data_IF_315954447178
#
_entry.id   IF_315954447178
#
_cell.length_a   1.000
_cell.length_b   1.000
_cell.length_c   1.000
_cell.angle_alpha   90.00
_cell.angle_beta   90.00
_cell.angle_gamma   90.00
#
_symmetry.space_group_name_H-M   'P 1'
#
loop_
_entity.id
_entity.type
_entity.pdbx_description
1 polymer ?
#
# COMPACT_ATOMS: atom_id res chain seq x y z
N UNK A 1 -17.98 8.98 8.03
CA UNK A 1 -17.07 9.93 8.07
C UNK A 1 -16.52 10.02 7.08
N UNK A 2 -16.23 11.30 6.54
CA UNK A 2 -15.34 11.73 5.66
C UNK A 2 -14.20 13.00 5.93
N UNK A 3 -12.52 11.89 5.89
CA UNK A 3 -11.79 12.53 6.13
C UNK A 3 -10.22 12.74 5.36
N UNK A 4 -9.87 13.82 4.71
CA UNK A 4 -8.76 13.80 4.35
C UNK A 4 -7.19 13.58 5.37
N UNK A 5 -6.76 12.75 4.91
CA UNK A 5 -5.30 12.61 5.33
C UNK A 5 -4.17 13.33 4.68
N UNK A 6 -2.90 13.85 5.17
CA UNK A 6 -1.97 14.18 4.99
C UNK A 6 -0.78 13.54 4.28
N UNK A 7 -0.69 12.20 4.78
CA UNK A 7 0.71 11.47 4.72
C UNK A 7 1.29 11.43 3.05
N UNK A 8 0.19 11.72 2.18
CA UNK A 8 0.46 11.88 0.50
C UNK A 8 1.11 13.00 -0.28
N UNK A 9 0.55 14.08 0.55
CA UNK A 9 0.33 15.67 0.14
C UNK A 9 1.76 15.74 -0.05
N UNK A 10 1.59 17.28 -1.47
CA UNK A 10 1.06 17.06 -1.85
C UNK A 10 0.46 16.37 -3.51
N UNK A 11 1.30 15.15 -3.07
CA UNK A 11 1.34 14.19 -4.63
C UNK A 11 0.14 13.56 -4.80
N UNK A 12 -0.66 13.30 -3.74
CA UNK A 12 -1.15 11.69 -3.82
C UNK A 12 -2.24 12.44 -2.60
N UNK A 13 -3.68 12.59 -3.14
CA UNK A 13 -4.59 12.72 -1.96
C UNK A 13 -5.39 11.42 -1.53
N UNK A 14 -5.19 11.07 0.04
CA UNK A 14 -5.96 10.55 0.48
C UNK A 14 -7.26 10.39 1.20
N UNK A 15 -8.10 9.87 1.22
CA UNK A 15 -9.22 9.67 2.23
C UNK A 15 -9.55 8.93 3.20
N UNK A 16 -9.91 8.98 4.11
CA UNK A 16 -10.71 7.56 5.08
C UNK A 16 -12.33 8.45 4.96
N UNK A 17 -12.92 6.67 4.35
CA UNK A 17 -14.26 7.49 4.66
C UNK A 17 -14.51 6.02 5.91
N UNK A 18 -15.79 6.39 6.37
CA UNK A 18 -16.71 5.35 7.57
C UNK A 18 -17.46 5.50 7.66
N UNK A 19 -18.65 4.52 7.70
CA UNK A 19 -19.94 4.69 7.63
C UNK A 19 -20.83 5.70 6.59
N UNK A 20 -20.51 5.97 5.08
CA UNK A 20 -20.98 6.38 4.43
C UNK A 20 -21.41 6.02 3.89
N UNK A 21 -23.06 6.07 3.72
CA UNK A 21 -23.98 5.67 2.92
C UNK A 21 -23.81 6.30 1.13
N UNK A 22 -23.36 6.56 0.85
CA UNK A 22 -23.56 7.27 -0.25
C UNK A 22 -22.29 8.14 -0.61
N UNK A 23 -21.23 7.79 -1.57
CA UNK A 23 -20.07 9.02 -1.62
C UNK A 23 -19.59 8.94 -2.93
N UNK A 24 -19.77 9.52 -3.75
CA UNK A 24 -20.00 10.28 -5.37
C UNK A 24 -18.17 10.01 -5.35
N UNK A 25 -17.71 9.30 -6.63
CA UNK A 25 -16.47 9.48 -6.93
C UNK A 25 -16.09 9.51 -8.26
N UNK A 26 -15.48 11.17 -8.86
CA UNK A 26 -15.65 11.36 -10.32
C UNK A 26 -14.54 11.22 -10.89
N UNK A 27 -13.21 11.15 -10.19
CA UNK A 27 -11.98 10.93 -10.54
C UNK A 27 -11.63 9.40 -10.41
N UNK A 28 -10.54 9.10 -11.12
CA UNK A 28 -10.06 8.03 -11.80
C UNK A 28 -9.35 7.95 -9.76
N UNK A 29 -9.76 6.62 -9.04
CA UNK A 29 -9.49 6.27 -7.80
C UNK A 29 -8.86 5.11 -7.52
N UNK A 30 -8.09 4.71 -6.58
CA UNK A 30 -8.01 3.50 -6.08
C UNK A 30 -9.01 3.10 -4.82
N UNK A 31 -9.89 2.63 -4.46
CA UNK A 31 -10.85 2.11 -3.83
C UNK A 31 -9.88 1.26 -2.44
N UNK A 32 -10.26 1.17 -1.54
CA UNK A 32 -9.41 -0.05 -0.71
C UNK A 32 -10.29 -0.37 0.65
N UNK A 33 -10.79 -1.55 0.65
CA UNK A 33 -11.40 -1.68 1.66
C UNK A 33 -10.22 -2.55 2.74
N UNK A 34 -10.14 -1.61 4.21
CA UNK A 34 -8.83 -2.29 4.96
C UNK A 34 -9.72 -3.19 5.96
N UNK A 35 -11.22 -2.86 5.88
CA UNK A 35 -11.72 -4.21 6.58
C UNK A 35 -11.83 -5.39 6.63
N UNK A 36 -12.30 -6.10 7.53
CA UNK A 36 -11.60 -7.25 8.36
C UNK A 36 -13.25 -8.63 7.81
N UNK A 37 -14.65 -7.41 7.72
CA UNK A 37 -15.54 -8.08 7.54
C UNK A 37 -16.67 -7.68 6.83
N UNK A 38 -16.57 -6.05 6.57
CA UNK A 38 -17.70 -5.60 6.16
C UNK A 38 -17.60 -5.10 4.04
N UNK A 39 -18.63 -5.02 3.66
CA UNK A 39 -17.62 -5.08 2.02
C UNK A 39 -17.79 -3.70 1.91
N UNK A 40 -17.27 -3.10 0.83
CA UNK A 40 -17.91 -1.99 0.27
C UNK A 40 -18.42 -2.04 -0.66
N UNK A 41 -19.57 -1.02 -1.51
CA UNK A 41 -20.78 -1.80 -2.27
C UNK A 41 -20.38 -0.34 -3.18
N UNK A 42 -20.23 -0.86 -4.18
CA UNK A 42 -20.06 0.51 -5.63
C UNK A 42 -21.20 0.24 -6.62
N UNK A 43 -22.08 1.50 -7.05
CA UNK A 43 -23.16 1.47 -7.84
C UNK A 43 -24.06 0.53 -7.35
N UNK A 44 -24.54 0.33 -6.11
CA UNK A 44 -25.48 -0.69 -5.75
C UNK A 44 -25.32 -2.36 -6.04
N UNK A 45 -24.47 -2.34 -7.03
CA UNK A 45 -24.29 -3.64 -7.93
C UNK A 45 -23.21 -4.68 -7.48
N UNK A 46 -21.82 -3.98 -7.50
CA UNK A 46 -20.32 -4.55 -7.47
C UNK A 46 -19.98 -4.19 -5.73
N UNK A 47 -19.60 -5.16 -5.37
CA UNK A 47 -19.29 -5.66 -4.07
C UNK A 47 -17.70 -6.24 -3.89
N UNK A 48 -17.20 -4.99 -2.82
CA UNK A 48 -16.02 -5.49 -2.83
C UNK A 48 -15.38 -5.67 -1.50
N UNK A 49 -15.05 -7.09 -1.75
CA UNK A 49 -15.05 -7.69 -0.42
C UNK A 49 -13.93 -7.06 0.53
N UNK A 50 -13.63 -7.74 1.81
CA UNK A 50 -12.69 -7.56 2.88
C UNK A 50 -11.18 -7.63 2.12
N UNK A 51 -9.75 -6.60 2.65
CA UNK A 51 -8.98 -6.53 2.74
C UNK A 51 -8.22 -7.03 0.89
N UNK A 52 -9.50 -6.14 0.08
CA UNK A 52 -9.19 -6.19 -1.48
C UNK A 52 -9.15 -4.49 -1.55
N UNK A 53 -8.59 -4.26 -2.97
CA UNK A 53 -8.63 -3.23 -3.59
C UNK A 53 -8.99 -2.98 -4.88
N UNK A 54 -9.42 -1.86 -5.68
CA UNK A 54 -9.87 -1.48 -7.02
C UNK A 54 -9.71 -0.25 -7.98
N UNK A 55 -8.84 0.02 -8.96
CA UNK A 55 -9.72 0.77 -9.61
C UNK A 55 -11.18 1.22 -9.71
N UNK A 56 -11.46 2.73 -9.48
CA UNK A 56 -12.88 3.16 -9.83
C UNK A 56 -13.00 4.37 -10.50
N UNK A 57 -14.35 4.77 -11.22
CA UNK A 57 -14.49 5.74 -12.40
C UNK A 57 -15.41 6.47 -11.81
N UNK A 58 -16.40 7.76 -11.84
CA UNK A 58 -17.59 8.17 -11.81
C UNK A 58 -18.57 6.96 -11.66
N UNK A 59 -18.05 6.47 -10.59
CA UNK A 59 -19.27 6.03 -9.26
C UNK A 59 -19.48 6.57 -8.12
N UNK A 60 -20.23 5.96 -7.49
CA UNK A 60 -20.97 5.80 -6.13
C UNK A 60 -20.81 4.90 -5.14
N UNK A 61 -19.99 5.31 -4.33
CA UNK A 61 -20.06 3.91 -3.03
C UNK A 61 -20.93 4.01 -1.81
N UNK A 62 -20.55 3.06 -1.40
CA UNK A 62 -21.49 2.43 -0.02
C UNK A 62 -20.49 2.67 0.92
N UNK A 63 -20.02 2.97 1.88
CA UNK A 63 -19.18 2.08 3.22
C UNK A 63 -19.85 1.80 4.31
N UNK A 64 -20.23 1.05 4.44
CA UNK A 64 -20.81 0.20 6.11
C UNK A 64 -19.85 0.30 7.00
N UNK A 65 -18.24 0.21 6.61
CA UNK A 65 -17.59 -0.34 7.73
C UNK A 65 -16.31 1.06 7.44
N UNK A 66 -15.16 0.79 6.89
CA UNK A 66 -14.62 1.51 6.50
C UNK A 66 -14.00 1.42 5.17
N UNK A 67 -13.14 2.71 4.45
CA UNK A 67 -12.97 2.44 3.26
C UNK A 67 -11.49 3.69 3.01
N UNK A 68 -10.36 3.38 2.35
CA UNK A 68 -9.61 4.09 1.91
C UNK A 68 -9.69 4.57 0.43
N UNK A 69 -9.56 6.03 0.03
CA UNK A 69 -9.65 6.23 -1.76
C UNK A 69 -8.06 7.27 -1.97
N UNK A 70 -7.44 6.59 -2.94
CA UNK A 70 -6.55 7.14 -3.28
C UNK A 70 -6.56 7.72 -4.30
N UNK A 71 -6.36 8.99 -4.86
CA UNK A 71 -6.77 9.82 -6.11
C UNK A 71 -5.45 10.84 -6.47
N UNK A 72 -5.46 10.68 -7.76
CA UNK A 72 -3.69 11.51 -8.56
C UNK A 72 -2.91 10.56 -8.54
N UNK A 73 -2.93 9.67 -8.68
CA UNK A 73 -2.27 8.10 -8.75
C UNK A 73 -1.95 8.22 -9.97
N UNK A 74 -2.76 8.15 -11.21
CA UNK A 74 -2.92 8.14 -12.47
C UNK A 74 -2.20 9.34 -13.18
N UNK A 75 -2.41 10.23 -12.40
CA UNK A 75 -1.35 11.56 -13.05
C UNK A 75 0.17 11.51 -12.54
N UNK A 76 0.63 10.95 -11.45
CA UNK A 76 1.67 10.80 -10.85
C UNK A 76 2.58 9.90 -12.16
N UNK A 77 4.29 11.01 -12.03
CA UNK A 77 4.74 10.25 -13.01
C UNK A 77 6.33 9.61 -12.73
N UNK A 78 6.94 8.85 -12.10
CA UNK A 78 8.00 8.50 -11.39
C UNK A 78 9.34 8.68 -12.03
N UNK A 79 8.87 8.61 -13.68
CA UNK A 79 9.98 8.70 -14.49
C UNK A 79 10.65 10.23 -14.61
N UNK A 80 9.57 11.35 -14.43
CA UNK A 80 9.89 12.61 -14.16
C UNK A 80 11.01 12.81 -12.60
N UNK A 81 12.14 13.09 -13.26
CA UNK A 81 13.26 13.74 -12.62
C UNK A 81 12.78 14.49 -11.43
N UNK A 82 12.07 15.38 -11.70
CA UNK A 82 11.65 16.30 -11.18
C UNK A 82 10.45 15.65 -9.96
N UNK A 83 9.70 15.06 -9.98
CA UNK A 83 8.85 14.21 -9.14
C UNK A 83 9.11 13.75 -8.56
N UNK A 84 10.28 12.99 -8.93
CA UNK A 84 11.07 12.12 -8.09
C UNK A 84 12.33 12.78 -7.51
N UNK A 85 12.78 13.90 -7.42
CA UNK A 85 13.34 14.65 -6.47
C UNK A 85 12.53 15.08 -4.92
N UNK A 86 11.31 15.59 -5.92
CA UNK A 86 10.43 15.97 -5.05
C UNK A 86 9.81 14.94 -3.81
N UNK A 87 9.38 13.70 -3.85
CA UNK A 87 9.09 12.90 -3.68
C UNK A 87 9.70 12.64 -2.20
N UNK A 88 11.12 12.33 -2.76
CA UNK A 88 12.85 11.90 -1.86
C UNK A 88 12.96 12.81 -1.12
N UNK A 89 12.25 13.85 -1.34
CA UNK A 89 12.87 15.40 -0.19
C UNK A 89 11.54 15.44 0.60
N UNK A 90 10.29 14.69 0.41
CA UNK A 90 8.96 15.54 0.94
C UNK A 90 9.39 13.69 2.36
N UNK A 91 9.80 12.82 1.68
CA UNK A 91 9.58 11.28 2.35
C UNK A 91 11.18 11.22 3.22
N UNK A 92 10.65 10.58 4.25
CA UNK A 92 12.23 10.19 5.20
C UNK A 92 12.77 8.82 4.46
N UNK A 93 13.94 9.09 4.22
CA UNK A 93 14.59 7.61 3.98
C UNK A 93 14.58 6.69 4.88
N UNK A 94 14.71 5.27 3.94
CA UNK A 94 14.78 4.08 5.59
C UNK A 94 15.97 4.73 6.19
N UNK A 95 17.42 5.14 5.96
CA UNK A 95 18.49 5.47 6.62
C UNK A 95 17.98 6.62 7.61
N UNK A 96 16.68 7.67 7.55
CA UNK A 96 16.75 8.55 8.42
C UNK A 96 15.54 8.02 9.51
N UNK A 97 14.55 7.25 9.17
CA UNK A 97 14.09 6.00 9.61
C UNK A 97 14.58 5.11 11.05
N UNK A 98 15.39 4.95 10.54
CA UNK A 98 16.66 3.52 11.44
C UNK A 98 17.95 4.07 12.05
N UNK A 99 18.92 5.12 10.91
CA UNK A 99 19.87 5.03 11.29
C UNK A 99 20.85 4.29 11.21
N UNK A 100 20.19 3.20 10.45
CA UNK A 100 21.50 2.10 10.24
C UNK A 100 22.59 2.67 9.29
N UNK A 101 23.24 2.34 9.12
CA UNK A 101 25.05 2.54 8.35
C UNK A 101 24.47 1.91 6.50
N UNK A 102 23.66 1.02 6.82
CA UNK A 102 23.38 -0.09 5.71
C UNK A 102 21.95 0.42 5.14
N UNK A 103 21.65 1.03 5.34
CA UNK A 103 20.39 1.62 4.98
C UNK A 103 20.72 3.41 4.16
N UNK A 104 22.12 3.44 4.38
CA UNK A 104 22.33 5.11 3.38
C UNK A 104 22.49 5.17 1.82
N UNK A 105 22.54 3.84 1.36
CA UNK A 105 21.98 3.75 -0.05
C UNK A 105 20.69 3.25 -0.77
N UNK A 106 19.87 2.85 0.69
CA UNK A 106 18.61 2.47 0.56
C UNK A 106 17.37 3.49 -0.55
N UNK A 107 17.27 2.83 -1.30
CA UNK A 107 16.51 3.65 -2.53
C UNK A 107 14.89 4.02 -1.75
N UNK A 108 14.77 3.16 -0.43
CA UNK A 108 13.31 3.03 0.18
C UNK A 108 13.45 4.63 0.73
N UNK A 109 11.69 5.26 0.48
CA UNK A 109 11.29 6.45 1.21
C UNK A 109 10.14 5.91 2.04
N UNK A 110 9.50 6.92 2.86
CA UNK A 110 8.61 6.91 3.65
C UNK A 110 7.61 7.91 3.99
N UNK A 111 6.23 7.92 3.64
CA UNK A 111 5.42 9.15 3.97
C UNK A 111 5.54 9.54 5.60
N UNK A 112 4.93 10.04 6.13
CA UNK A 112 4.41 10.51 7.16
C UNK A 112 3.40 8.89 7.19
N UNK A 113 3.33 8.61 9.28
CA UNK A 113 2.16 7.26 9.23
C UNK A 113 1.13 7.65 9.62
N UNK A 114 -0.18 7.56 9.13
CA UNK A 114 -1.27 7.71 9.96
C UNK A 114 -2.07 6.65 10.41
N UNK A 115 -2.25 6.78 12.13
CA UNK A 115 -3.35 6.08 12.33
C UNK A 115 -4.76 6.47 13.21
N UNK A 116 -5.05 5.37 12.29
CA UNK A 116 -7.01 5.31 12.40
C UNK A 116 -7.81 4.47 13.15
N UNK A 117 -8.01 4.47 14.26
CA UNK A 117 -8.48 3.43 15.01
C UNK A 117 -7.66 2.29 15.00
N UNK A 118 -8.05 1.22 14.24
CA UNK A 118 -6.92 0.40 14.44
C UNK A 118 -6.81 0.15 12.92
N UNK A 119 -5.78 0.93 12.12
CA UNK A 119 -5.86 0.64 11.08
C UNK A 119 -4.25 1.96 10.79
N UNK A 120 -3.11 1.03 11.01
CA UNK A 120 -2.35 2.58 10.31
C UNK A 120 -1.45 2.04 9.32
N UNK A 121 -1.46 3.40 8.11
CA UNK A 121 -1.09 3.65 7.05
C UNK A 121 0.09 4.68 6.56
N UNK A 122 0.96 4.13 5.63
CA UNK A 122 1.80 4.94 4.89
C UNK A 122 2.04 4.47 3.69
N UNK A 123 2.63 5.18 2.80
CA UNK A 123 3.00 5.51 1.32
C UNK A 123 4.70 4.66 1.61
N UNK A 124 5.16 4.05 0.91
CA UNK A 124 6.85 3.17 0.64
C UNK A 124 6.58 3.91 -0.64
N UNK A 125 7.86 4.58 -1.02
CA UNK A 125 8.25 5.12 -2.49
C UNK A 125 9.72 3.71 -2.59
N UNK A 126 9.68 3.48 -3.90
CA UNK A 126 11.04 2.55 -4.07
C UNK A 126 11.68 3.61 -5.40
N UNK A 127 12.83 4.11 -5.11
CA UNK A 127 12.89 5.17 -6.44
C UNK A 127 13.75 4.64 -7.30
N UNK A 128 14.51 3.25 -7.01
CA UNK A 128 15.41 2.13 -7.74
C UNK A 128 14.81 0.77 -7.92
N UNK A 129 14.29 0.48 -9.26
CA UNK A 129 13.60 -1.01 -9.63
C UNK A 129 15.24 -1.74 -9.16
N UNK A 130 14.59 -3.23 -8.71
CA UNK A 130 16.35 -4.05 -8.47
C UNK A 130 16.62 -3.80 -7.51
N UNK A 131 16.29 -2.96 -6.44
CA UNK A 131 16.71 -2.39 -5.31
C UNK A 131 16.58 -3.44 -4.48
N UNK A 132 17.01 -4.65 -3.25
CA UNK A 132 16.75 -5.49 -2.42
C UNK A 132 15.93 -5.12 -1.64
N UNK A 133 14.83 -5.46 -1.06
CA UNK A 133 14.10 -5.83 0.01
C UNK A 133 14.70 -6.39 0.70
N UNK A 134 14.27 -6.57 2.32
CA UNK A 134 14.68 -7.22 3.11
C UNK A 134 13.93 -8.21 3.37
N UNK A 135 14.20 -9.39 3.29
CA UNK A 135 13.59 -11.05 3.52
C UNK A 135 13.56 -10.97 4.72
N UNK A 136 12.05 -11.00 5.43
CA UNK A 136 11.88 -11.39 6.74
C UNK A 136 10.64 -11.90 6.51
N UNK A 137 10.07 -12.65 7.84
CA UNK A 137 8.66 -13.26 7.96
C UNK A 137 7.79 -12.93 9.20
N UNK A 138 8.49 -12.22 10.26
CA UNK A 138 8.11 -11.51 11.74
C UNK A 138 7.91 -10.04 11.35
N UNK A 139 6.47 -9.73 11.86
CA UNK A 139 6.12 -8.49 12.60
C UNK A 139 6.31 -8.13 13.93
N UNK A 140 6.45 -7.38 14.38
CA UNK A 140 6.79 -6.65 15.73
C UNK A 140 5.26 -7.41 16.71
N UNK A 141 4.27 -7.33 15.79
CA UNK A 141 2.92 -7.64 16.70
C UNK A 141 2.56 -8.98 15.83
N UNK A 142 2.36 -10.18 15.94
CA UNK A 142 2.20 -11.13 15.27
C UNK A 142 0.95 -10.87 14.78
N UNK A 143 -0.15 -10.15 15.58
CA UNK A 143 -1.77 -10.44 15.54
C UNK A 143 -2.14 -9.21 14.33
N UNK A 144 -1.36 -8.35 13.63
CA UNK A 144 -1.26 -7.40 12.81
C UNK A 144 -1.24 -8.11 11.58
N UNK A 145 -2.08 -7.56 10.79
CA UNK A 145 -2.79 -8.02 8.94
C UNK A 145 -2.15 -7.07 8.29
N UNK A 146 -1.15 -6.94 7.31
CA UNK A 146 -0.60 -6.33 6.63
C UNK A 146 -1.06 -6.34 5.04
N UNK A 147 -1.75 -5.49 4.92
CA UNK A 147 -1.94 -5.16 3.33
C UNK A 147 -1.13 -4.27 2.33
N UNK A 148 -0.76 -5.27 1.48
CA UNK A 148 0.22 -4.15 0.54
C UNK A 148 -0.38 -3.75 -0.73
N UNK A 149 -1.00 -2.29 -1.09
CA UNK A 149 -1.42 -2.03 -2.31
C UNK A 149 -0.59 -1.47 -2.89
N UNK A 150 -0.50 -1.26 -4.85
CA UNK A 150 0.20 -0.88 -5.04
C UNK A 150 -0.41 0.25 -5.96
N UNK A 151 0.03 1.75 -5.78
CA UNK A 151 -0.63 2.93 -6.00
C UNK A 151 -0.04 3.42 -7.52
N UNK A 152 1.22 3.27 -7.43
CA UNK A 152 2.24 3.75 -9.07
C UNK A 152 3.63 2.71 -9.18
N UNK A 153 3.50 2.42 -10.18
CA UNK A 153 4.16 1.64 -10.72
C UNK A 153 4.27 0.30 -10.67
N UNK A 154 5.21 -0.55 -10.79
CA UNK A 154 5.29 -1.71 -10.98
C UNK A 154 5.91 -2.73 -9.94
N UNK A 155 5.44 -3.48 -9.23
CA UNK A 155 5.98 -4.38 -7.98
C UNK A 155 6.09 -5.77 -8.28
N UNK A 156 5.99 -6.68 -7.40
CA UNK A 156 5.84 -8.38 -7.07
C UNK A 156 5.98 -8.33 -5.14
N UNK A 157 5.32 -9.32 -4.98
CA UNK A 157 5.44 -9.79 -3.63
C UNK A 157 6.46 -11.38 -3.34
N UNK A 158 7.55 -11.37 -3.29
CA UNK A 158 8.13 -12.72 -3.99
C UNK A 158 8.08 -13.73 -2.35
N UNK A 159 7.58 -14.71 -2.77
CA UNK A 159 7.59 -15.86 -1.55
C UNK A 159 8.56 -16.55 -1.62
N UNK A 160 9.09 -17.09 -0.11
CA UNK A 160 10.37 -18.09 -0.27
C UNK A 160 10.09 -18.80 1.01
N UNK A 161 10.88 -19.87 0.89
CA UNK A 161 10.77 -21.02 1.44
C UNK A 161 11.97 -21.06 3.12
N UNK A 162 13.01 -19.75 2.79
CA UNK A 162 13.51 -19.39 4.16
C UNK A 162 13.76 -18.20 3.78
N UNK A 163 15.04 -17.66 4.46
CA UNK A 163 15.50 -16.36 4.54
C UNK A 163 16.96 -15.97 3.91
N UNK A 164 16.67 -16.88 2.63
CA UNK A 164 17.76 -17.15 1.58
C UNK A 164 16.81 -16.47 0.25
N UNK A 165 17.15 -15.61 -0.56
CA UNK A 165 16.67 -15.49 -2.14
C UNK A 165 16.40 -16.74 -2.93
N UNK A 166 17.15 -17.33 -2.91
CA UNK A 166 17.73 -18.37 -3.84
C UNK A 166 16.50 -19.63 -3.62
N UNK A 167 15.74 -19.16 -2.41
CA UNK A 167 14.38 -20.45 -1.77
C UNK A 167 13.45 -19.90 -2.53
N UNK A 168 13.40 -18.65 -3.36
CA UNK A 168 12.09 -18.55 -4.07
C UNK A 168 11.13 -19.51 -4.56
N UNK A 169 9.90 -19.41 -4.58
CA UNK A 169 8.94 -20.33 -4.69
C UNK A 169 7.87 -20.04 -5.65
N UNK A 170 7.27 -18.58 -5.32
CA UNK A 170 6.52 -17.65 -5.72
C UNK A 170 7.03 -16.36 -5.79
N UNK A 171 6.63 -15.41 -7.43
CA UNK A 171 6.05 -14.26 -7.23
C UNK A 171 5.03 -13.55 -7.59
N UNK A 172 4.25 -12.72 -6.76
CA UNK A 172 2.93 -12.52 -7.17
C UNK A 172 3.79 -11.15 -7.66
N UNK A 173 2.72 -10.49 -8.95
CA UNK A 173 3.10 -9.23 -9.46
C UNK A 173 1.74 -8.29 -8.26
N UNK A 174 2.30 -6.85 -9.06
CA UNK A 174 1.67 -5.97 -8.49
C UNK A 174 1.61 -4.89 -9.53
N UNK A 175 0.66 -4.29 -9.81
CA UNK A 175 -0.05 -3.21 -10.80
C UNK A 175 -1.02 -2.20 -9.72
N UNK A 176 -0.44 -1.02 -10.19
CA UNK A 176 -1.95 -0.32 -9.67
C UNK A 176 -3.19 -0.50 -9.55
N UNK A 177 -3.71 -0.43 -8.08
CA UNK A 177 -4.89 -1.36 -7.90
C UNK A 177 -4.65 -2.98 -7.16
N UNK A 178 -3.91 -3.39 -7.23
CA UNK A 178 -3.84 -4.65 -7.00
C UNK A 178 -3.70 -4.84 -5.41
N UNK A 179 -3.77 -5.54 -4.66
CA UNK A 179 -3.56 -5.84 -3.19
C UNK A 179 -2.53 -7.16 -2.69
N UNK A 180 -2.16 -7.24 -1.90
CA UNK A 180 -1.42 -8.70 -1.50
C UNK A 180 -1.40 -8.25 -0.39
N UNK A 181 -1.96 -9.35 0.72
CA UNK A 181 -2.26 -9.31 2.18
C UNK A 181 -1.09 -10.99 2.00
N UNK A 182 -0.35 -9.80 3.45
CA UNK A 182 0.80 -11.07 3.53
C UNK A 182 0.11 -12.30 4.16
N UNK A 183 0.65 -13.23 3.29
CA UNK A 183 0.46 -14.19 3.73
C UNK A 183 0.77 -15.05 4.93
N UNK A 184 -0.39 -15.17 5.42
CA UNK A 184 -0.04 -16.47 6.93
C UNK A 184 -0.50 -17.96 5.95
N UNK A 185 0.16 -18.76 6.68
CA UNK A 185 0.28 -20.11 6.03
C UNK A 185 -1.00 -20.86 6.36
N UNK A 186 -1.14 -22.14 6.07
CA UNK A 186 -1.85 -22.70 7.01
C UNK A 186 -2.04 -22.87 8.39
N UNK A 187 -0.80 -22.60 9.02
CA UNK A 187 -0.65 -22.62 10.53
C UNK A 187 -0.59 -21.57 11.03
N UNK A 188 -0.89 -20.53 10.53
CA UNK A 188 -1.11 -18.74 11.31
C UNK A 188 -0.11 -18.16 11.05
N UNK A 189 1.48 -18.66 10.24
CA UNK A 189 2.55 -17.77 10.28
C UNK A 189 2.52 -17.26 9.18
N UNK A 190 3.88 -16.32 9.49
CA UNK A 190 4.13 -15.17 8.39
C UNK A 190 5.00 -16.53 7.08
N UNK A 191 4.37 -16.46 5.90
CA UNK A 191 5.61 -17.28 5.39
C UNK A 191 6.82 -15.93 4.93
N UNK A 192 8.07 -16.61 4.68
CA UNK A 192 8.98 -15.68 4.05
C UNK A 192 8.65 -15.04 3.05
N UNK A 193 8.89 -13.16 2.86
CA UNK A 193 8.64 -12.91 1.42
C UNK A 193 9.50 -11.60 1.86
N UNK A 194 9.38 -10.98 0.59
CA UNK A 194 9.94 -9.41 0.33
C UNK A 194 8.77 -9.00 -0.87
N UNK A 195 9.18 -7.45 -0.37
CA UNK A 195 8.41 -6.71 -1.56
C UNK A 195 10.21 -6.50 -2.37
N UNK A 196 9.35 -5.92 -3.76
CA UNK A 196 10.58 -5.96 -4.94
C UNK A 196 9.10 -5.13 -5.67
N UNK A 197 10.31 -3.95 -6.15
CA UNK A 197 9.76 -2.86 -7.56
C UNK A 197 10.35 -3.54 -8.79
N UNK A 198 9.36 -3.76 -9.70
CA UNK A 198 9.86 -3.85 -11.12
C UNK A 198 10.22 -2.89 -12.05
N UNK A 199 9.67 -1.27 -11.41
CA UNK A 199 9.86 0.13 -12.30
C UNK A 199 9.80 0.94 -10.66
N UNK A 200 10.46 1.80 -10.87
CA UNK A 200 10.04 2.77 -9.94
C UNK A 200 8.83 2.95 -9.39
N UNK A 201 8.25 2.94 -7.91
CA UNK A 201 7.00 2.77 -7.76
C UNK A 201 6.74 3.66 -6.47
N UNK A 202 5.15 3.38 -6.22
CA UNK A 202 4.87 3.67 -5.19
C UNK A 202 3.62 2.38 -4.48
N UNK A 203 3.64 2.40 -3.26
CA UNK A 203 2.63 1.43 -2.71
C UNK A 203 2.01 1.93 -1.12
N UNK A 204 0.69 1.50 -0.90
CA UNK A 204 0.45 1.60 0.68
C UNK A 204 0.68 0.25 1.37
N UNK A 205 1.56 0.76 2.14
CA UNK A 205 1.20 -0.30 3.34
C UNK A 205 0.15 0.21 4.44
N UNK A 206 -0.97 -0.89 4.52
CA UNK A 206 -2.03 -1.00 5.36
C UNK A 206 -1.57 -1.79 6.68
N UNK A 207 -1.51 -1.37 8.00
CA UNK A 207 -1.38 -2.57 8.97
C UNK A 207 -2.83 -2.18 9.56
N UNK A 208 -3.02 -3.36 10.15
CA UNK A 208 -4.72 -3.99 10.57
C UNK A 208 -4.37 -4.55 12.18
N UNK A 209 -4.51 -3.64 13.06
CA UNK A 209 -4.21 -4.00 14.04
C UNK A 209 -5.66 -5.06 15.09
#
# INVERSE_FOLDING_TARGET
>A
MNQKLSLGEPFIETRYLEAEESFPVTLPAILINPDQEQDVIVNNEFILGPLKAMIIRDVTISVPGKALLIVGFDTLRLSDRLTMTALCSAWKSNYQLTGLPEHRTSPYFKSPQETLENVSINYCLVADPDAPSGIHREHADPTVKELHVQIVGEGAVDLMKSRDPSSLYASLPLTAGSTHISTWNKKGAYTWHRYRSVTPCIFLSVEIH
#
